data_IF_766720001601
#
_entry.id   IF_766720001601
#
_cell.length_a   1.000
_cell.length_b   1.000
_cell.length_c   1.000
_cell.angle_alpha   90.00
_cell.angle_beta   90.00
_cell.angle_gamma   90.00
#
_symmetry.space_group_name_H-M   'P 1'
#
loop_
_entity.id
_entity.type
_entity.pdbx_description
1 polymer ?
#
# COMPACT_ATOMS: atom_id res chain seq x y z
N UNK A 1 8.50 1.58 7.29
CA UNK A 1 7.57 1.60 6.64
C UNK A 1 6.93 0.29 5.74
N UNK A 2 5.60 -0.33 5.65
CA UNK A 2 5.34 -1.20 4.79
C UNK A 2 3.86 -0.45 3.87
N UNK A 3 4.41 -0.99 3.12
CA UNK A 3 2.92 -1.31 1.98
C UNK A 3 2.33 -2.46 1.32
N UNK A 4 1.00 -2.51 2.20
CA UNK A 4 -0.03 -3.62 1.24
C UNK A 4 -0.56 -3.38 -0.10
N UNK A 5 0.00 -4.30 -0.88
CA UNK A 5 -0.12 -4.06 -2.44
C UNK A 5 -0.74 -5.86 -2.56
N UNK A 6 -0.79 -5.79 -4.08
CA UNK A 6 -1.04 -6.35 -4.85
C UNK A 6 -0.59 -6.14 -6.37
N UNK A 7 0.01 -7.42 -6.82
CA UNK A 7 0.72 -6.94 -8.13
C UNK A 7 -0.31 -6.73 -9.21
N UNK A 8 -1.33 -6.95 -9.16
CA UNK A 8 -2.31 -7.18 -10.16
C UNK A 8 -3.04 -5.80 -9.88
N UNK A 9 -3.25 -5.50 -9.00
CA UNK A 9 -3.33 -3.90 -8.70
C UNK A 9 -3.00 -2.59 -9.72
N UNK A 10 -3.72 -2.13 -10.11
CA UNK A 10 -3.10 -1.10 -11.35
C UNK A 10 -2.70 0.47 -10.59
N UNK A 11 -3.26 0.67 -9.22
CA UNK A 11 -3.09 1.64 -8.54
C UNK A 11 -2.17 0.99 -7.52
N UNK A 12 -1.11 0.37 -7.87
CA UNK A 12 0.06 -0.40 -6.52
C UNK A 12 1.26 -0.02 -7.46
N UNK A 13 0.91 -0.23 -9.02
CA UNK A 13 1.88 -0.09 -9.51
C UNK A 13 3.16 1.22 -9.34
N UNK A 14 2.67 2.38 -9.58
CA UNK A 14 3.45 3.41 -9.34
C UNK A 14 4.01 3.58 -8.11
N UNK A 15 2.95 2.76 -7.15
CA UNK A 15 3.82 3.40 -6.15
C UNK A 15 4.85 2.32 -5.98
N UNK A 16 4.35 1.38 -5.95
CA UNK A 16 6.41 0.20 -6.48
C UNK A 16 7.40 0.46 -7.07
N UNK A 17 6.90 1.12 -8.30
CA UNK A 17 7.76 2.04 -8.82
C UNK A 17 8.38 2.83 -8.70
N UNK A 18 8.00 3.70 -7.86
CA UNK A 18 8.30 4.83 -7.12
C UNK A 18 9.46 4.45 -5.83
N UNK A 19 8.84 3.47 -5.36
CA UNK A 19 9.93 2.50 -3.77
C UNK A 19 10.97 2.13 -4.84
N UNK A 20 10.97 1.74 -5.46
CA UNK A 20 12.12 0.68 -6.27
C UNK A 20 13.48 1.90 -7.30
N UNK A 21 12.54 2.56 -7.68
CA UNK A 21 13.46 3.32 -8.16
C UNK A 21 14.26 4.52 -7.52
N UNK A 22 13.55 4.76 -5.98
CA UNK A 22 14.51 5.75 -5.40
C UNK A 22 15.12 5.04 -4.40
N UNK A 23 15.10 3.97 -4.10
CA UNK A 23 16.02 3.38 -2.97
C UNK A 23 15.13 2.79 -1.63
N UNK A 24 14.23 3.57 -1.92
CA UNK A 24 13.34 3.38 -0.52
C UNK A 24 13.11 2.06 0.38
N UNK A 25 13.59 2.08 1.57
CA UNK A 25 13.37 1.00 2.18
C UNK A 25 11.81 0.52 2.94
N UNK A 26 11.39 -0.12 2.54
CA UNK A 26 9.52 -0.30 2.37
C UNK A 26 9.71 -2.01 2.21
N UNK A 27 8.70 -2.48 3.69
CA UNK A 27 8.46 -3.75 3.35
C UNK A 27 7.35 -3.98 2.61
N UNK A 28 7.06 -5.03 2.06
CA UNK A 28 5.91 -4.95 1.06
C UNK A 28 5.04 -6.42 1.51
N UNK A 29 3.66 -6.04 1.76
CA UNK A 29 2.72 -7.26 2.12
C UNK A 29 1.47 -7.72 1.47
N UNK A 30 1.35 -9.00 0.83
CA UNK A 30 0.72 -9.01 -0.58
C UNK A 30 -0.55 -8.82 -0.20
N UNK A 31 -2.03 -8.35 0.01
CA UNK A 31 -3.32 -8.74 -0.02
C UNK A 31 -3.76 -9.31 -1.03
N UNK A 32 -4.69 -10.17 -0.84
CA UNK A 32 -4.70 -11.36 -2.10
C UNK A 32 -6.13 -10.89 -2.45
N UNK A 33 -6.52 -9.72 -3.14
CA UNK A 33 -7.21 -9.37 -3.77
C UNK A 33 -8.18 -10.05 -4.86
N UNK A 34 -7.84 -10.98 -5.19
CA UNK A 34 -8.43 -11.75 -6.26
C UNK A 34 -9.17 -13.53 -5.36
N UNK A 35 -9.10 -13.08 -3.71
CA UNK A 35 -9.39 -14.14 -2.95
C UNK A 35 -10.13 -13.54 -2.05
N UNK A 36 -10.59 -12.22 -1.84
CA UNK A 36 -11.39 -11.42 -1.33
C UNK A 36 -10.64 -10.59 0.12
N UNK A 37 -8.97 -11.42 0.34
CA UNK A 37 -8.50 -10.91 1.59
C UNK A 37 -8.43 -9.23 1.56
N UNK A 38 -9.02 -8.54 0.73
CA UNK A 38 -9.14 -7.20 1.34
C UNK A 38 -10.25 -6.88 2.01
N UNK A 39 -11.32 -7.73 2.22
CA UNK A 39 -12.61 -7.67 2.80
C UNK A 39 -12.87 -8.61 4.17
N UNK A 40 -11.36 -9.44 4.36
CA UNK A 40 -11.06 -10.14 5.63
C UNK A 40 -10.07 -9.30 6.41
N UNK A 41 -10.45 -9.72 7.78
CA UNK A 41 -9.42 -9.59 8.58
C UNK A 41 -7.96 -10.07 8.78
N UNK A 42 -6.90 -10.01 9.12
CA UNK A 42 -6.63 -8.20 9.77
C UNK A 42 -6.56 -7.09 8.71
N UNK A 43 -6.97 -6.88 7.51
CA UNK A 43 -6.74 -6.17 6.77
C UNK A 43 -8.02 -4.87 7.03
N UNK A 44 -8.94 -5.96 6.85
CA UNK A 44 -10.56 -4.98 7.04
C UNK A 44 -10.61 -4.16 8.45
N UNK A 45 -9.99 -4.70 9.14
CA UNK A 45 -9.58 -3.64 10.46
C UNK A 45 -8.54 -2.62 9.97
N UNK A 46 -7.65 -2.43 9.27
CA UNK A 46 -6.58 -1.34 9.01
C UNK A 46 -6.85 -0.51 8.02
N UNK A 47 -7.32 -1.45 7.60
CA UNK A 47 -8.39 -0.11 6.09
C UNK A 47 -9.37 -0.70 5.91
N UNK A 48 -10.74 0.22 6.40
CA UNK A 48 -11.83 0.32 6.49
C UNK A 48 -12.17 0.59 4.80
N UNK A 49 -11.38 1.08 4.14
CA UNK A 49 -11.78 1.27 2.86
C UNK A 49 -12.07 0.10 1.89
N UNK A 50 -11.44 -0.98 2.39
CA UNK A 50 -10.44 -2.43 1.74
C UNK A 50 -10.14 -2.05 0.83
N UNK A 51 -9.34 -1.22 0.08
CA UNK A 51 -8.44 -0.99 -1.21
C UNK A 51 -7.08 -0.77 -0.54
N UNK A 52 -6.07 -1.73 -1.54
CA UNK A 52 -4.85 -0.91 -1.85
C UNK A 52 -4.45 -0.40 -3.10
N UNK A 53 -3.16 -0.10 -2.86
CA UNK A 53 -2.18 0.18 -1.93
C UNK A 53 -2.78 0.90 -0.78
N UNK A 54 -1.88 0.65 0.13
CA UNK A 54 -2.25 1.13 1.60
C UNK A 54 -0.70 1.04 2.09
N UNK A 55 0.13 2.79 2.79
CA UNK A 55 1.03 2.52 3.27
C UNK A 55 1.05 3.01 4.46
N UNK A 56 1.81 2.26 5.19
CA UNK A 56 1.97 2.33 6.91
C UNK A 56 3.53 2.73 7.64
N UNK A 57 3.36 4.07 7.73
CA UNK A 57 4.40 4.19 8.64
C UNK A 57 4.62 4.76 10.34
N UNK A 58 4.86 4.00 10.77
CA UNK A 58 4.40 3.97 12.44
C UNK A 58 3.40 4.03 12.48
N UNK A 59 2.42 4.67 12.76
CA UNK A 59 1.23 5.59 13.10
C UNK A 59 0.45 5.73 12.02
N UNK A 60 0.68 6.33 11.16
CA UNK A 60 0.15 7.00 10.15
C UNK A 60 -0.36 5.66 9.10
N UNK A 61 -1.22 5.95 8.30
CA UNK A 61 -1.73 4.42 7.49
C UNK A 61 -2.00 5.93 6.36
N UNK A 62 -1.99 5.72 4.88
CA UNK A 62 -2.37 6.21 3.65
C UNK A 62 -2.87 5.39 2.92
N UNK A 63 -3.75 5.87 2.41
CA UNK A 63 -4.39 5.35 0.92
C UNK A 63 -4.83 6.18 -0.35
N UNK A 64 -5.10 5.52 -1.05
CA UNK A 64 -4.98 6.49 -2.61
C UNK A 64 -3.57 6.81 -2.66
N UNK A 65 -3.01 6.02 -4.01
CA UNK A 65 -1.78 5.90 -4.60
C UNK A 65 -1.00 7.54 -4.88
N UNK A 66 -1.67 8.42 -5.08
CA UNK A 66 -1.54 9.94 -5.25
C UNK A 66 -0.92 10.42 -3.56
N UNK A 67 -1.74 10.13 -3.12
CA UNK A 67 -1.48 10.82 -1.23
C UNK A 67 -0.09 9.44 -0.94
N UNK A 68 -0.19 8.38 -1.46
CA UNK A 68 1.39 7.36 -1.29
C UNK A 68 2.28 8.70 -1.72
N UNK A 69 2.26 8.99 -2.82
CA UNK A 69 3.25 8.96 -4.03
C UNK A 69 3.81 10.53 -3.61
N UNK A 70 2.67 11.36 -2.99
CA UNK A 70 3.68 12.36 -2.09
C UNK A 70 3.91 12.54 -1.32
N UNK A 71 3.65 11.58 -0.20
CA UNK A 71 4.08 11.17 1.08
C UNK A 71 5.88 11.01 1.36
N UNK A 72 5.71 10.38 0.05
CA UNK A 72 7.02 9.62 -0.09
C UNK A 72 7.91 10.41 -0.89
N UNK A 73 7.78 11.18 -1.22
CA UNK A 73 8.59 12.36 -2.34
C UNK A 73 8.57 13.03 -0.86
N UNK A 74 7.97 13.20 -0.18
CA UNK A 74 8.49 15.14 0.69
C UNK A 74 9.19 14.38 2.19
N UNK A 75 8.99 12.56 1.75
CA UNK A 75 9.72 12.52 3.38
C UNK A 75 11.51 12.26 2.78
#
# INVERSE_FOLDING_TARGET
MKLYMHPVSTATRPVRLFIAENGIKCDEEMVDILKGAHYQEPYASLNPNRMVPMLEDADLRLTESSAILKYLADK
#
